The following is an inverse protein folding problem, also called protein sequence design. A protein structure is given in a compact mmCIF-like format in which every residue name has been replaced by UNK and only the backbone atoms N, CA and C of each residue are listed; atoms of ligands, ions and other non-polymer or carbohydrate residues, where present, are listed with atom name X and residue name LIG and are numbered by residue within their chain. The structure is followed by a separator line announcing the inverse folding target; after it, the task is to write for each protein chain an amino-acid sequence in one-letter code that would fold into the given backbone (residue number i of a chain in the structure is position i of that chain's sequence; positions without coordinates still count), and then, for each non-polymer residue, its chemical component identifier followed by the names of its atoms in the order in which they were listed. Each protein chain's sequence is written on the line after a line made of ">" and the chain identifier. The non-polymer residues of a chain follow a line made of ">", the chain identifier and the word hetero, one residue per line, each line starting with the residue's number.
data_IF_779307528760
#
_entry.id   IF_779307528760
#
_cell.length_a   1.000
_cell.length_b   1.000
_cell.length_c   1.000
_cell.angle_alpha   90.00
_cell.angle_beta   90.00
_cell.angle_gamma   90.00
#
_symmetry.space_group_name_H-M   'P 1'
#
loop_
_entity.id
_entity.type
_entity.pdbx_description
1 polymer ?
#
# COMPACT_ATOMS: atom_id res chain seq x y z
N UNK A 1 -19.80 -0.09 -8.16
CA UNK A 1 -19.37 -1.37 -7.84
C UNK A 1 -18.08 -1.48 -7.65
N UNK A 2 -17.21 -2.05 -6.47
CA UNK A 2 -15.35 -2.35 -6.72
C UNK A 2 -15.24 -3.89 -7.11
N UNK A 3 -14.71 -3.77 -8.07
CA UNK A 3 -14.28 -5.32 -8.49
C UNK A 3 -13.68 -6.19 -7.44
N UNK A 4 -14.08 -7.74 -7.46
CA UNK A 4 -13.86 -8.53 -6.69
C UNK A 4 -12.20 -9.16 -7.11
N UNK A 5 -11.35 -9.61 -6.02
CA UNK A 5 -10.08 -9.82 -6.25
C UNK A 5 -9.15 -8.75 -6.96
N UNK A 6 -9.65 -7.95 -6.81
CA UNK A 6 -8.48 -6.28 -7.32
C UNK A 6 -7.59 -5.65 -6.33
N UNK A 7 -6.71 -6.37 -5.69
CA UNK A 7 -5.96 -5.41 -4.89
C UNK A 7 -5.26 -5.06 -5.83
N UNK A 8 -4.65 -5.01 -6.89
CA UNK A 8 -4.07 -4.38 -7.51
C UNK A 8 -4.18 -2.56 -7.82
N UNK A 9 -5.82 -2.66 -7.80
CA UNK A 9 -6.53 -1.32 -7.75
C UNK A 9 -6.25 -0.68 -6.82
N UNK A 10 -6.01 -1.41 -5.16
CA UNK A 10 -6.07 -0.76 -4.56
C UNK A 10 -5.46 -0.26 -4.07
N UNK A 11 -4.91 1.23 -3.80
CA UNK A 11 -3.28 2.03 -3.74
C UNK A 11 -2.71 2.04 -1.95
N UNK A 12 -3.74 1.01 -0.98
CA UNK A 12 -3.69 1.23 0.15
C UNK A 12 -2.64 0.16 0.73
N UNK A 13 -2.42 -1.35 -0.49
CA UNK A 13 -1.52 -2.25 -0.25
C UNK A 13 0.01 -1.93 -0.84
N UNK A 14 0.01 -0.70 -1.04
CA UNK A 14 0.87 0.09 -1.44
C UNK A 14 1.87 0.17 0.18
N UNK A 15 0.71 1.19 0.92
CA UNK A 15 1.13 1.87 2.18
C UNK A 15 1.53 0.43 3.13
N UNK A 16 0.66 -0.48 3.15
CA UNK A 16 1.15 -1.24 4.02
C UNK A 16 2.71 -2.38 3.36
N UNK A 17 2.89 -2.41 2.31
CA UNK A 17 4.13 -2.81 2.04
C UNK A 17 5.35 -2.19 2.60
N UNK A 18 4.93 -0.54 2.49
CA UNK A 18 5.91 0.24 2.86
C UNK A 18 6.01 0.20 4.76
N UNK A 19 4.85 0.52 4.97
CA UNK A 19 4.64 -0.17 6.70
C UNK A 19 5.90 -1.10 7.12
N UNK A 20 4.80 -2.42 6.50
CA UNK A 20 5.72 -3.93 6.90
C UNK A 20 7.23 -4.04 6.76
N UNK A 21 7.75 -3.18 5.27
CA UNK A 21 8.95 -2.81 5.54
C UNK A 21 9.86 -1.97 6.47
N UNK A 22 9.25 -1.22 6.88
CA UNK A 22 9.54 -0.14 8.12
C UNK A 22 9.60 -0.90 9.28
N UNK A 23 8.54 -1.18 9.36
CA UNK A 23 8.63 -2.25 10.91
C UNK A 23 9.21 -3.17 10.87
N UNK A 24 9.84 -4.07 9.79
CA UNK A 24 10.62 -5.22 9.95
C UNK A 24 12.12 -4.77 10.06
N UNK A 25 12.35 -3.60 9.71
CA UNK A 25 14.07 -3.16 10.00
C UNK A 25 13.94 -2.55 11.40
N UNK A 26 12.98 -1.79 12.33
CA UNK A 26 13.14 -1.96 13.57
C UNK A 26 13.11 -3.40 14.45
N UNK A 27 12.84 -4.65 13.60
CA UNK A 27 12.94 -5.83 14.30
C UNK A 27 12.53 -5.97 15.58
N UNK A 28 10.97 -5.94 15.51
CA UNK A 28 10.28 -5.68 16.88
C UNK A 28 10.85 -7.48 17.39
N UNK A 29 10.73 -7.38 19.07
CA UNK A 29 10.95 -8.97 19.33
C UNK A 29 9.54 -9.57 20.31
N UNK A 30 8.98 -8.90 20.73
CA UNK A 30 7.39 -8.84 20.83
C UNK A 30 6.25 -8.28 20.21
N UNK A 31 4.77 -8.60 20.68
CA UNK A 31 3.67 -8.14 19.87
C UNK A 31 3.63 -6.78 20.47
N UNK A 32 3.83 -6.12 21.42
CA UNK A 32 4.08 -5.23 22.39
C UNK A 32 4.86 -3.68 21.75
N UNK A 33 6.23 -4.32 21.26
CA UNK A 33 7.23 -3.68 20.26
C UNK A 33 7.07 -3.61 19.17
N UNK A 34 6.27 -4.61 18.39
CA UNK A 34 5.16 -4.54 17.25
C UNK A 34 4.14 -3.41 16.92
N UNK A 35 3.57 -3.51 17.89
CA UNK A 35 1.97 -2.31 17.98
C UNK A 35 3.17 -0.97 17.88
N UNK A 36 3.76 -0.87 18.69
CA UNK A 36 4.96 0.65 18.66
C UNK A 36 5.06 0.71 17.40
N UNK A 37 5.98 0.21 17.12
CA UNK A 37 6.72 0.51 15.66
C UNK A 37 5.58 0.34 14.54
N UNK A 38 4.92 -0.10 14.63
CA UNK A 38 3.28 -0.12 13.46
C UNK A 38 2.86 1.08 13.84
N UNK A 39 2.92 1.73 14.65
CA UNK A 39 1.92 3.45 15.42
C UNK A 39 3.16 4.72 14.66
N UNK A 40 4.60 4.44 15.18
CA UNK A 40 5.27 5.46 14.37
C UNK A 40 5.77 5.07 13.66
N UNK A 41 6.16 4.18 12.95
CA UNK A 41 6.28 4.22 11.25
C UNK A 41 5.09 4.39 10.82
N UNK A 42 3.82 4.30 10.28
CA UNK A 42 2.48 4.85 10.38
C UNK A 42 2.70 6.43 10.23
N UNK A 43 3.05 7.22 11.46
CA UNK A 43 2.59 8.53 11.20
C UNK A 43 4.02 9.13 10.72
N UNK A 44 4.46 8.90 10.25
CA UNK A 44 6.22 8.56 9.36
C UNK A 44 5.70 8.62 7.75
N UNK A 45 4.41 8.40 7.16
CA UNK A 45 4.31 8.13 6.35
C UNK A 45 3.23 9.59 6.09
N UNK A 46 3.96 10.40 5.09
CA UNK A 46 3.90 11.34 4.65
C UNK A 46 2.34 11.71 4.06
N UNK A 47 1.84 12.81 4.25
CA UNK A 47 0.09 13.19 3.34
C UNK A 47 0.87 13.39 1.81
N UNK A 48 2.37 13.97 1.65
CA UNK A 48 2.31 13.58 0.00
C UNK A 48 2.65 12.64 -0.68
N UNK A 49 3.26 11.52 0.03
CA UNK A 49 3.12 10.06 0.17
C UNK A 49 1.45 9.65 -0.54
N UNK A 50 0.81 9.30 0.49
CA UNK A 50 -0.78 9.48 -0.08
C UNK A 50 -0.87 9.81 -1.44
N UNK A 51 -1.13 11.49 -1.57
CA UNK A 51 -1.31 12.24 -2.71
C UNK A 51 -1.35 11.56 -4.07
N UNK A 52 0.41 11.13 -3.64
CA UNK A 52 1.44 10.37 -4.93
C UNK A 52 0.73 9.20 -5.58
N UNK A 53 0.63 8.41 -4.29
CA UNK A 53 -0.81 7.16 -4.49
C UNK A 53 -1.76 7.15 -5.66
N UNK A 54 -2.30 8.34 -4.96
CA UNK A 54 -3.99 8.73 -5.51
C UNK A 54 -3.81 9.23 -7.27
N UNK A 55 -2.50 9.90 -7.12
CA UNK A 55 -1.92 10.54 -8.56
C UNK A 55 -2.07 9.67 -9.53
N UNK A 56 -0.94 8.41 -9.32
CA UNK A 56 -0.70 7.77 -9.89
C UNK A 56 -1.98 6.59 -10.74
N UNK A 57 -3.23 6.61 -9.94
CA UNK A 57 -4.12 6.03 -9.97
C UNK A 57 -5.21 6.33 -11.18
N UNK A 58 -5.15 7.03 -12.09
CA UNK A 58 -5.47 6.76 -13.40
C UNK A 58 -4.65 6.16 -14.40
N UNK A 59 -3.41 5.80 -14.32
CA UNK A 59 -2.15 4.25 -14.91
C UNK A 59 -2.49 3.03 -14.30
N UNK A 60 -2.98 2.79 -12.94
CA UNK A 60 -3.89 1.47 -12.72
C UNK A 60 -5.12 1.11 -13.67
N UNK A 61 -6.00 2.06 -13.67
CA UNK A 61 -7.56 1.76 -14.28
C UNK A 61 -6.58 1.69 -15.77
N UNK A 62 -5.71 2.46 -16.45
CA UNK A 62 -5.24 2.03 -18.00
C UNK A 62 -4.60 0.37 -18.23
N UNK A 63 -4.12 0.08 -17.03
CA UNK A 63 -3.48 -0.88 -16.91
C UNK A 63 -4.38 -2.13 -17.08
N UNK A 64 -5.65 -2.25 -16.39
CA UNK A 64 -6.31 -3.39 -16.28
C UNK A 64 -7.44 -3.01 -17.27
N UNK A 65 -7.61 -1.59 -17.60
CA UNK A 65 -7.98 -1.83 -19.33
C UNK A 65 -7.57 -2.70 -20.23
N UNK A 66 -6.35 -1.80 -20.73
CA UNK A 66 -5.29 -2.68 -21.46
C UNK A 66 -5.18 -4.51 -21.16
N UNK A 67 -5.23 -4.88 -19.73
CA UNK A 67 -5.65 -6.00 -19.43
C UNK A 67 -6.30 -6.69 -19.24
N UNK A 68 -7.67 -6.31 -19.76
CA UNK A 68 -9.00 -6.50 -20.43
C UNK A 68 -9.51 -7.33 -19.03
N UNK A 69 -9.37 -6.70 -17.95
CA UNK A 69 -9.87 -6.65 -16.89
C UNK A 69 -8.72 -7.93 -15.87
N UNK A 70 -7.73 -8.36 -16.53
CA UNK A 70 -7.03 -9.46 -16.16
C UNK A 70 -6.20 -8.68 -15.13
N UNK A 71 -5.01 -9.03 -14.17
CA UNK A 71 -4.22 -8.73 -13.06
C UNK A 71 -3.31 -7.76 -13.95
N UNK A 72 -2.53 -6.92 -12.82
CA UNK A 72 -1.51 -5.89 -13.28
C UNK A 72 -0.78 -5.85 -12.55
N UNK A 73 0.53 -5.00 -12.67
CA UNK A 73 1.87 -5.24 -11.98
C UNK A 73 1.49 -4.62 -10.44
N UNK A 74 0.64 -3.85 -10.56
CA UNK A 74 0.10 -2.81 -9.23
C UNK A 74 0.03 -3.45 -8.10
#
# INVERSE_FOLDING_TARGET
>A
EWPSQSPDLNPIENLWKELKTAVHKCSPSNLTELELFCKEEWEKISVSRCAKLIETYPKRLTAVITAKGGATKY
#
